data_IF_865884409488
#
_entry.id   IF_865884409488
#
_cell.length_a   1.000
_cell.length_b   1.000
_cell.length_c   1.000
_cell.angle_alpha   90.00
_cell.angle_beta   90.00
_cell.angle_gamma   90.00
#
_symmetry.space_group_name_H-M   'P 1'
#
loop_
_entity.id
_entity.type
_entity.pdbx_description
1 polymer ?
#
# COMPACT_ATOMS: atom_id res chain seq x y z
N UNK A 1 -26.34 0.90 -15.60
CA UNK A 1 -25.88 -0.59 -16.21
C UNK A 1 -24.44 -0.68 -16.56
N UNK A 2 -24.12 -1.70 -15.72
CA UNK A 2 -22.10 -2.26 -16.23
C UNK A 2 -22.30 -2.73 -17.83
N UNK A 3 -21.63 -2.36 -18.63
CA UNK A 3 -21.46 -2.99 -20.00
C UNK A 3 -21.28 -4.19 -19.81
N UNK A 4 -21.85 -5.49 -20.75
CA UNK A 4 -21.66 -6.54 -20.53
C UNK A 4 -19.99 -7.06 -21.03
N UNK A 5 -19.14 -6.73 -19.97
CA UNK A 5 -17.98 -7.75 -20.27
C UNK A 5 -17.86 -8.86 -20.30
N UNK A 6 -17.49 -9.56 -21.35
CA UNK A 6 -17.56 -11.19 -21.53
C UNK A 6 -16.97 -11.76 -20.08
N UNK A 7 -17.06 -13.02 -19.54
CA UNK A 7 -16.41 -13.55 -18.54
C UNK A 7 -14.67 -14.04 -18.94
N UNK A 8 -14.56 -13.73 -20.29
CA UNK A 8 -13.28 -13.88 -21.15
C UNK A 8 -12.17 -13.01 -20.72
N UNK A 9 -12.82 -11.83 -21.37
CA UNK A 9 -12.05 -10.43 -21.14
C UNK A 9 -12.00 -9.90 -19.74
N UNK A 10 -13.10 -10.64 -18.42
CA UNK A 10 -12.93 -9.90 -17.44
C UNK A 10 -11.80 -10.59 -16.92
N UNK A 11 -11.53 -12.19 -16.79
CA UNK A 11 -10.91 -12.64 -16.72
C UNK A 11 -9.28 -12.77 -17.25
N UNK A 12 -9.04 -12.02 -18.31
CA UNK A 12 -7.60 -11.86 -19.02
C UNK A 12 -7.39 -10.48 -18.44
N UNK A 13 -8.51 -9.02 -18.09
CA UNK A 13 -7.94 -8.02 -17.39
C UNK A 13 -7.17 -8.36 -16.28
N UNK A 14 -8.10 -9.17 -14.98
CA UNK A 14 -7.89 -9.26 -13.83
C UNK A 14 -6.19 -9.95 -13.77
N UNK A 15 -6.29 -10.85 -14.45
CA UNK A 15 -4.67 -11.70 -14.59
C UNK A 15 -3.71 -10.80 -14.86
N UNK A 16 -4.12 -9.99 -16.17
CA UNK A 16 -3.14 -8.81 -16.90
C UNK A 16 -2.82 -8.17 -15.14
N UNK A 17 -3.34 -7.39 -14.73
CA UNK A 17 -3.77 -6.66 -13.28
C UNK A 17 -3.32 -7.53 -12.20
N UNK A 18 -2.93 -8.58 -12.27
CA UNK A 18 -2.08 -9.52 -10.79
C UNK A 18 -0.63 -9.63 -11.50
N UNK A 19 -1.00 -10.09 -12.76
CA UNK A 19 0.51 -10.59 -13.15
C UNK A 19 1.39 -8.77 -13.04
N UNK A 20 0.68 -8.03 -13.42
CA UNK A 20 1.44 -6.36 -13.77
C UNK A 20 2.04 -6.24 -12.07
N UNK A 21 0.80 -6.36 -10.83
CA UNK A 21 1.24 -5.69 -9.80
C UNK A 21 2.58 -6.83 -9.02
N UNK A 22 2.68 -7.81 -9.38
CA UNK A 22 3.20 -9.01 -8.87
C UNK A 22 5.18 -8.30 -9.68
N UNK A 23 4.67 -8.42 -10.53
CA UNK A 23 6.21 -7.77 -11.48
C UNK A 23 6.42 -6.47 -11.27
N UNK A 24 5.86 -5.61 -11.09
CA UNK A 24 6.69 -4.52 -10.44
C UNK A 24 6.40 -4.37 -8.74
N UNK A 25 5.98 -4.97 -8.38
CA UNK A 25 6.18 -5.18 -6.80
C UNK A 25 7.74 -5.75 -6.94
N UNK A 26 8.18 -6.88 -7.07
CA UNK A 26 9.06 -7.65 -7.47
C UNK A 26 10.31 -6.57 -7.90
N UNK A 27 10.64 -5.82 -8.65
CA UNK A 27 11.09 -4.79 -9.25
C UNK A 27 11.43 -3.72 -7.80
N UNK A 28 10.30 -3.15 -7.36
CA UNK A 28 10.19 -2.19 -6.50
C UNK A 28 10.70 -2.73 -4.96
N UNK A 29 10.64 -3.52 -4.80
CA UNK A 29 10.99 -4.14 -3.39
C UNK A 29 12.67 -4.22 -3.52
N UNK A 30 13.10 -5.24 -5.07
CA UNK A 30 14.98 -4.60 -4.83
C UNK A 30 15.23 -3.81 -4.85
N UNK A 31 14.46 -2.89 -6.16
CA UNK A 31 15.00 -1.10 -5.48
C UNK A 31 15.18 -0.56 -4.13
N UNK A 32 13.94 -0.82 -3.68
CA UNK A 32 14.09 -0.45 -2.01
C UNK A 32 14.81 -0.66 -0.89
N UNK A 33 15.64 -1.87 -1.25
CA UNK A 33 15.69 -2.65 -0.22
C UNK A 33 17.65 -2.17 -0.34
N UNK A 34 18.06 -1.89 -1.57
CA UNK A 34 19.67 -1.65 -1.90
C UNK A 34 19.52 0.47 -1.75
N UNK A 35 18.26 0.64 -1.87
CA UNK A 35 18.86 2.14 -1.58
C UNK A 35 19.21 2.60 -0.57
N UNK A 36 18.83 2.37 0.71
CA UNK A 36 19.83 2.55 2.09
C UNK A 36 21.57 2.60 1.38
N UNK A 37 21.89 1.31 0.81
CA UNK A 37 22.71 1.18 1.04
C UNK A 37 23.48 2.35 -0.27
N UNK A 38 23.32 2.55 -1.37
CA UNK A 38 23.65 3.15 -2.29
C UNK A 38 23.59 4.38 -1.67
N UNK A 39 22.46 5.16 -0.75
CA UNK A 39 22.69 6.40 -0.09
C UNK A 39 24.24 6.47 1.22
N UNK A 40 24.65 5.55 1.43
CA UNK A 40 25.30 5.00 2.54
C UNK A 40 26.54 5.60 2.00
N UNK A 41 27.15 4.60 0.95
CA UNK A 41 27.82 4.48 -0.03
C UNK A 41 28.05 6.01 -0.74
N UNK A 42 26.76 6.68 -1.21
CA UNK A 42 27.67 7.85 -1.84
C UNK A 42 27.94 9.16 -0.99
N UNK A 43 27.12 9.02 0.09
CA UNK A 43 27.64 9.85 1.17
C UNK A 43 28.65 10.05 2.38
N UNK A 44 29.28 8.76 2.27
CA UNK A 44 30.08 8.14 3.39
C UNK A 44 29.07 8.33 5.04
N UNK A 45 27.97 8.82 5.05
CA UNK A 45 27.11 8.70 6.49
C UNK A 45 25.64 8.20 6.11
N UNK A 46 25.80 7.13 7.46
CA UNK A 46 24.84 6.18 7.52
C UNK A 46 23.24 6.95 8.08
N UNK A 47 23.65 8.12 8.60
CA UNK A 47 22.42 9.18 8.99
C UNK A 47 21.27 9.12 8.08
N UNK A 48 22.32 9.40 6.79
CA UNK A 48 21.65 10.43 5.71
C UNK A 48 20.95 9.16 4.79
N UNK A 49 20.98 7.61 4.54
CA UNK A 49 21.18 6.33 4.01
C UNK A 49 19.44 6.41 4.11
N UNK A 50 18.34 6.62 5.02
CA UNK A 50 17.26 6.60 4.78
C UNK A 50 16.25 8.26 3.40
N UNK A 51 17.55 8.76 3.34
CA UNK A 51 16.86 10.13 2.74
C UNK A 51 16.12 9.74 1.30
N UNK A 52 16.67 8.66 0.32
CA UNK A 52 16.41 8.50 -0.79
C UNK A 52 14.77 7.55 -0.77
N UNK A 53 14.46 6.96 0.81
CA UNK A 53 12.98 6.02 0.86
C UNK A 53 12.42 7.06 1.17
N UNK A 54 12.67 8.46 2.17
CA UNK A 54 11.87 9.42 2.59
C UNK A 54 11.27 9.76 1.12
N UNK A 55 12.12 9.79 0.21
CA UNK A 55 11.80 10.95 -1.46
C UNK A 55 10.75 10.17 -2.24
N UNK A 56 11.07 8.69 -1.91
CA UNK A 56 10.01 8.03 -2.58
C UNK A 56 8.67 8.11 -1.98
N UNK A 57 8.46 7.69 -0.73
CA UNK A 57 7.08 7.59 -0.49
C UNK A 57 6.57 9.29 -0.55
N UNK A 58 7.18 10.21 -0.39
CA UNK A 58 6.62 11.59 -0.96
C UNK A 58 6.23 11.26 -2.15
N UNK A 59 6.87 10.83 -3.33
CA UNK A 59 7.04 10.80 -5.18
C UNK A 59 5.26 9.80 -4.78
N UNK A 60 5.34 8.72 -4.18
CA UNK A 60 3.92 8.01 -3.89
C UNK A 60 2.73 8.75 -3.55
N UNK A 61 3.16 9.41 -2.59
CA UNK A 61 1.57 10.61 -2.11
C UNK A 61 1.06 11.37 -3.12
N UNK A 62 1.97 11.94 -3.83
CA UNK A 62 2.22 12.96 -5.18
C UNK A 62 1.48 12.09 -6.28
N UNK A 63 2.27 10.79 -6.48
CA UNK A 63 2.01 10.06 -8.06
C UNK A 63 0.33 9.55 -7.80
N UNK A 64 -0.41 9.30 -6.43
CA UNK A 64 -1.01 8.77 -6.51
C UNK A 64 -2.70 9.95 -6.85
N UNK A 65 -2.07 11.04 -6.63
CA UNK A 65 -3.43 11.90 -6.87
C UNK A 65 -3.17 12.10 -8.57
N UNK A 66 -1.84 12.30 -8.79
CA UNK A 66 -1.39 12.66 -10.60
C UNK A 66 -2.24 11.51 -11.25
N UNK A 67 -1.89 10.28 -10.87
CA UNK A 67 -2.16 9.16 -11.87
C UNK A 67 -3.53 8.58 -11.79
N UNK A 68 -3.85 8.77 -10.65
CA UNK A 68 -5.74 8.75 -10.76
C UNK A 68 -6.70 9.62 -11.17
N UNK A 69 -5.81 11.55 -11.34
CA UNK A 69 -6.69 11.90 -12.17
C UNK A 69 -6.14 11.89 -13.41
N UNK A 70 -5.34 11.21 -13.95
CA UNK A 70 -5.10 11.00 -15.76
C UNK A 70 -5.51 9.40 -15.84
N UNK A 71 -5.63 8.46 -15.24
CA UNK A 71 -6.54 7.61 -15.13
C UNK A 71 -8.17 8.15 -15.50
N UNK A 72 -8.71 9.27 -14.82
CA UNK A 72 -10.02 9.82 -14.86
C UNK A 72 -10.13 10.14 -16.36
N UNK A 73 -9.56 10.97 -16.95
CA UNK A 73 -9.30 11.27 -18.28
C UNK A 73 -8.74 10.17 -18.86
N UNK A 74 -8.22 9.32 -19.29
CA UNK A 74 -7.55 8.51 -20.63
C UNK A 74 -7.59 6.79 -20.02
N UNK A 75 -8.83 6.90 -18.79
CA UNK A 75 -8.97 5.41 -18.22
C UNK A 75 -7.63 4.55 -17.28
N UNK A 76 -8.24 3.20 -16.95
CA UNK A 76 -7.37 3.03 -15.93
C UNK A 76 -5.90 2.20 -16.53
N UNK A 77 -6.05 1.14 -17.87
CA UNK A 77 -4.93 0.47 -18.52
C UNK A 77 -3.95 2.28 -18.79
N UNK A 78 -4.51 3.13 -19.36
CA UNK A 78 -3.37 4.64 -19.68
C UNK A 78 -2.67 5.12 -18.30
N UNK A 79 -3.19 4.99 -17.44
CA UNK A 79 -2.95 5.47 -16.46
C UNK A 79 -1.60 4.29 -15.73
N UNK A 80 -2.43 3.16 -15.56
CA UNK A 80 -1.21 1.92 -15.46
C UNK A 80 0.06 1.95 -15.86
N UNK A 81 -0.29 1.68 -17.15
CA UNK A 81 1.02 1.67 -18.35
C UNK A 81 1.96 2.97 -17.98
N UNK A 82 1.30 4.53 -17.93
CA UNK A 82 1.76 5.45 -17.81
C UNK A 82 2.85 5.75 -16.37
N UNK A 83 2.23 5.17 -15.19
CA UNK A 83 3.05 5.02 -13.99
C UNK A 83 3.96 4.08 -13.71
N UNK A 84 4.12 2.59 -14.94
CA UNK A 84 5.14 1.55 -15.25
C UNK A 84 6.19 2.51 -15.75
N UNK A 85 5.90 3.34 -16.67
CA UNK A 85 6.83 3.77 -17.74
C UNK A 85 7.18 4.85 -17.14
N UNK A 86 6.59 5.36 -16.14
CA UNK A 86 7.57 6.25 -15.00
C UNK A 86 8.35 5.36 -14.18
N UNK A 87 8.12 4.46 -13.78
CA UNK A 87 9.03 3.49 -13.00
C UNK A 87 10.22 2.89 -13.61
N UNK A 88 9.73 2.60 -14.73
CA UNK A 88 11.45 1.92 -15.68
C UNK A 88 11.95 3.03 -15.98
N UNK A 89 12.02 4.06 -16.59
CA UNK A 89 12.48 5.39 -16.50
C UNK A 89 13.04 5.94 -14.89
N UNK A 90 12.56 5.87 -14.25
CA UNK A 90 13.20 6.24 -12.79
C UNK A 90 14.07 4.91 -12.49
N UNK A 91 13.84 4.05 -12.71
CA UNK A 91 14.99 3.22 -12.47
C UNK A 91 16.43 3.31 -13.34
N UNK A 92 16.38 3.94 -15.06
CA UNK A 92 17.12 3.55 -15.42
C UNK A 92 18.01 5.29 -14.88
N UNK A 93 17.36 5.84 -14.45
CA UNK A 93 17.63 6.87 -13.95
C UNK A 93 18.53 6.43 -12.47
N UNK A 94 18.23 6.00 -11.54
CA UNK A 94 18.55 5.34 -10.53
C UNK A 94 20.01 4.27 -10.98
N UNK A 95 19.63 3.91 -12.12
CA UNK A 95 20.84 2.86 -12.65
C UNK A 95 22.37 4.25 -12.49
N UNK A 96 21.69 4.82 -13.90
CA UNK A 96 22.93 6.01 -14.21
C UNK A 96 23.73 6.93 -12.83
N UNK A 97 22.43 7.21 -11.81
CA UNK A 97 23.05 7.82 -10.94
C UNK A 97 23.99 7.57 -10.01
N UNK A 98 23.72 5.91 -9.57
CA UNK A 98 24.72 5.32 -8.79
C UNK A 98 25.79 5.21 -9.56
N UNK A 99 25.86 5.09 -11.08
CA UNK A 99 27.34 5.06 -11.93
C UNK A 99 28.22 6.01 -12.00
N UNK A 100 27.57 7.36 -11.56
CA UNK A 100 28.18 8.57 -11.70
C UNK A 100 28.50 8.85 -10.36
N UNK A 101 27.83 8.58 -9.36
CA UNK A 101 28.12 8.23 -7.93
C UNK A 101 27.54 9.95 -7.53
N UNK A 102 26.30 9.93 -7.69
CA UNK A 102 25.08 11.61 -7.73
C UNK A 102 24.62 11.33 -6.83
N UNK A 103 24.05 11.54 -5.34
CA UNK A 103 23.33 11.25 -4.41
C UNK A 103 21.99 12.34 -4.56
N UNK A 104 22.40 13.11 -5.44
CA UNK A 104 21.35 14.17 -5.80
C UNK A 104 20.28 13.63 -6.82
N UNK A 105 20.86 13.58 -7.73
CA UNK A 105 20.13 12.49 -8.99
C UNK A 105 19.22 11.04 -8.55
N UNK A 106 20.68 10.36 -8.09
CA UNK A 106 19.65 9.19 -7.18
C UNK A 106 18.17 9.64 -6.83
N UNK A 107 18.39 10.73 -5.42
CA UNK A 107 17.18 10.96 -4.86
C UNK A 107 16.34 11.25 -5.40
N UNK A 108 16.42 12.16 -6.63
CA UNK A 108 15.59 12.83 -7.50
C UNK A 108 14.82 11.32 -7.89
N UNK A 109 15.74 10.33 -8.53
CA UNK A 109 15.18 9.39 -9.14
C UNK A 109 14.58 8.33 -8.24
N UNK A 110 14.61 8.40 -7.11
CA UNK A 110 13.91 7.76 -6.11
C UNK A 110 12.65 8.32 -5.89
N UNK A 111 12.48 9.27 -6.12
CA UNK A 111 11.45 10.48 -5.82
C UNK A 111 10.31 10.15 -6.86
N UNK A 112 10.84 9.97 -7.97
CA UNK A 112 10.22 9.71 -9.58
C UNK A 112 9.86 8.41 -9.69
N UNK A 113 10.40 7.43 -8.87
CA UNK A 113 10.20 6.10 -9.20
C UNK A 113 9.04 6.04 -7.73
N UNK A 114 8.78 6.39 -6.69
CA UNK A 114 7.99 5.91 -6.01
C UNK A 114 6.61 6.75 -6.47
N UNK A 115 6.37 8.02 -7.47
CA UNK A 115 5.45 8.33 -7.91
C UNK A 115 4.96 7.59 -9.18
N UNK A 116 5.71 7.23 -10.03
CA UNK A 116 5.14 5.70 -10.93
C UNK A 116 4.64 4.73 -10.25
N UNK A 117 5.53 3.88 -9.09
CA UNK A 117 5.06 3.02 -8.35
C UNK A 117 3.58 3.23 -7.86
N UNK A 118 3.17 4.09 -7.20
CA UNK A 118 1.95 4.43 -7.12
C UNK A 118 0.63 4.15 -8.11
N UNK A 119 1.10 3.81 -9.21
CA UNK A 119 0.36 2.85 -10.38
C UNK A 119 -0.02 1.27 -9.28
N UNK A 120 0.85 0.66 -9.34
CA UNK A 120 0.71 -0.60 -8.23
C UNK A 120 0.10 -0.50 -7.35
N UNK A 121 -0.73 0.71 -6.77
CA UNK A 121 -1.18 0.37 -5.26
C UNK A 121 -2.71 0.85 -5.72
N UNK A 122 -2.82 1.66 -6.98
CA UNK A 122 -3.98 1.99 -7.73
C UNK A 122 -4.70 0.81 -8.64
N UNK A 123 -3.75 -0.27 -8.69
CA UNK A 123 -4.09 -1.81 -9.68
C UNK A 123 -5.37 -2.04 -8.91
N UNK A 124 -5.45 -2.37 -7.54
CA UNK A 124 -6.38 -3.04 -6.38
C UNK A 124 -8.08 -2.36 -6.86
N UNK A 125 -8.01 -1.31 -7.55
CA UNK A 125 -8.92 -0.48 -7.38
C UNK A 125 -9.47 -0.73 -9.38
N UNK A 126 -8.50 -0.99 -10.10
CA UNK A 126 -9.31 -0.95 -11.31
C UNK A 126 -9.29 -2.71 -11.57
N UNK A 127 -8.86 -3.62 -10.94
CA UNK A 127 -9.55 -4.97 -10.24
C UNK A 127 -10.48 -4.46 -9.89
N UNK A 128 -11.07 -4.03 -8.96
CA UNK A 128 -12.56 -3.82 -8.47
C UNK A 128 -13.74 -3.35 -9.20
N UNK A 129 -13.13 -2.14 -10.27
CA UNK A 129 -13.95 -2.16 -11.42
C UNK A 129 -14.19 -3.10 -12.42
N UNK A 130 -13.56 -4.08 -12.74
CA UNK A 130 -14.12 -5.40 -13.08
C UNK A 130 -15.32 -5.76 -12.57
N UNK A 131 -15.95 -6.07 -10.93
CA UNK A 131 -16.72 -6.75 -10.57
C UNK A 131 -17.51 -5.98 -10.14
N UNK A 132 -19.00 -6.30 -9.51
CA UNK A 132 -20.08 -5.57 -9.09
C UNK A 132 -20.01 -5.76 -7.60
N UNK A 133 -20.61 -4.78 -6.87
CA UNK A 133 -20.11 -4.82 -5.39
C UNK A 133 -20.26 -6.10 -4.69
N UNK A 134 -20.92 -6.63 -4.95
CA UNK A 134 -20.68 -8.35 -3.85
C UNK A 134 -19.86 -8.76 -4.41
N UNK A 135 -18.55 -8.46 -4.98
CA UNK A 135 -16.99 -9.16 -5.81
C UNK A 135 -15.81 -8.34 -5.86
N UNK A 136 -16.35 -7.18 -5.68
CA UNK A 136 -15.05 -6.27 -4.80
C UNK A 136 -13.95 -6.41 -4.34
N UNK A 137 -14.64 -6.33 -2.94
CA UNK A 137 -13.49 -6.62 -2.00
C UNK A 137 -12.18 -7.97 -2.32
N UNK A 138 -12.71 -9.09 -2.79
CA UNK A 138 -12.10 -9.99 -3.58
C UNK A 138 -11.41 -9.71 -4.34
N UNK A 139 -12.04 -9.00 -5.63
CA UNK A 139 -11.18 -8.69 -6.33
C UNK A 139 -9.59 -8.12 -5.87
N UNK A 140 -9.86 -6.90 -4.88
CA UNK A 140 -8.73 -6.18 -4.41
C UNK A 140 -7.85 -7.39 -3.64
N UNK A 141 -8.42 -8.04 -3.20
CA UNK A 141 -7.75 -9.39 -2.38
C UNK A 141 -6.90 -9.60 -2.86
N UNK A 142 -7.01 -10.22 -4.59
CA UNK A 142 -6.19 -11.05 -5.11
C UNK A 142 -5.46 -10.30 -6.09
N UNK A 143 -5.26 -9.61 -6.25
CA UNK A 143 -4.19 -7.48 -6.25
C UNK A 143 -3.35 -7.33 -5.32
N UNK A 144 -3.65 -7.86 -4.38
CA UNK A 144 -2.84 -7.08 -3.20
C UNK A 144 -2.04 -8.09 -2.77
N UNK A 145 -2.79 -10.16 -3.04
CA UNK A 145 -1.50 -10.89 -2.70
C UNK A 145 -0.69 -11.29 -4.35
N UNK A 146 -0.82 -10.24 -4.74
CA UNK A 146 0.56 -10.17 -6.03
C UNK A 146 1.52 -9.74 -5.40
N UNK A 147 1.38 -8.91 -4.65
CA UNK A 147 2.46 -8.41 -3.49
C UNK A 147 2.99 -9.37 -2.48
N UNK A 148 2.70 -10.58 -2.38
CA UNK A 148 3.40 -11.68 -1.75
C UNK A 148 4.78 -11.95 -2.95
N UNK A 149 4.41 -11.90 -4.09
CA UNK A 149 5.19 -12.33 -5.20
C UNK A 149 6.30 -11.81 -5.28
N UNK A 150 5.91 -10.47 -5.51
CA UNK A 150 6.86 -9.28 -4.96
C UNK A 150 8.24 -9.34 -3.79
N UNK A 151 7.36 -9.39 -2.48
CA UNK A 151 7.86 -9.76 -1.04
C UNK A 151 8.98 -10.41 -0.83
N UNK A 152 8.38 -11.84 -2.13
CA UNK A 152 9.47 -13.35 -2.31
C UNK A 152 10.71 -13.03 -3.62
N UNK A 153 9.98 -12.72 -4.43
CA UNK A 153 10.91 -12.79 -5.90
C UNK A 153 11.97 -11.56 -5.87
N UNK A 154 11.43 -10.14 -5.34
CA UNK A 154 12.45 -9.41 -5.35
C UNK A 154 13.49 -8.98 -4.68
N UNK A 155 13.70 -9.84 -3.60
CA UNK A 155 15.08 -10.16 -2.82
C UNK A 155 15.80 -11.07 -3.27
N UNK A 156 15.00 -12.21 -4.12
CA UNK A 156 15.46 -13.60 -4.30
C UNK A 156 16.22 -13.07 -5.93
N UNK A 157 15.71 -12.07 -6.37
CA UNK A 157 16.59 -11.73 -6.98
C UNK A 157 17.99 -10.73 -7.51
N UNK A 158 17.99 -10.55 -6.52
CA UNK A 158 19.02 -9.44 -5.67
C UNK A 158 20.83 -9.93 -6.12
N UNK A 159 20.41 -11.35 -6.43
CA UNK A 159 21.71 -11.92 -6.29
C UNK A 159 22.37 -12.25 -7.80
N UNK A 160 21.37 -13.00 -8.32
CA UNK A 160 21.89 -13.07 -9.86
C UNK A 160 21.53 -11.28 -10.75
N UNK A 161 21.40 -10.82 -9.90
CA UNK A 161 21.00 -9.54 -10.61
C UNK A 161 22.42 -8.29 -10.24
N UNK A 162 23.03 -8.52 -9.42
CA UNK A 162 24.29 -8.19 -8.64
C UNK A 162 25.32 -8.47 -10.16
N UNK A 163 25.36 -9.97 -10.08
CA UNK A 163 26.25 -10.74 -11.10
C UNK A 163 26.17 -10.27 -12.68
N UNK A 164 25.01 -9.85 -12.85
CA UNK A 164 24.59 -9.29 -14.03
C UNK A 164 25.03 -8.00 -14.09
N UNK A 165 24.62 -7.09 -13.08
CA UNK A 165 25.66 -5.86 -13.03
C UNK A 165 27.10 -5.90 -13.15
N UNK A 166 27.77 -6.52 -12.41
CA UNK A 166 29.08 -6.63 -12.79
C UNK A 166 29.88 -7.15 -14.01
N UNK A 167 29.00 -7.93 -14.70
CA UNK A 167 29.04 -7.88 -15.90
C UNK A 167 28.70 -6.99 -17.44
N UNK A 168 27.82 -6.32 -16.97
CA UNK A 168 27.69 -4.95 -17.47
C UNK A 168 28.82 -3.83 -17.63
N UNK A 169 29.83 -3.81 -16.20
CA UNK A 169 30.36 -3.38 -16.02
C UNK A 169 30.35 -1.64 -15.12
N UNK A 170 28.80 -2.08 -14.29
CA UNK A 170 28.23 -1.06 -13.87
C UNK A 170 28.49 -1.81 -12.01
N UNK A 171 28.28 -0.55 -11.08
CA UNK A 171 28.06 -0.75 -9.95
C UNK A 171 27.45 -2.01 -9.24
N UNK A 172 27.58 -2.55 -8.53
CA UNK A 172 27.11 -4.37 -8.05
C UNK A 172 25.52 -3.80 -7.43
N UNK A 173 25.76 -2.61 -7.00
CA UNK A 173 23.87 -2.59 -6.25
C UNK A 173 22.97 -1.98 -7.26
N UNK A 174 23.26 -2.01 -8.28
CA UNK A 174 22.73 -0.94 -9.17
C UNK A 174 22.00 -2.15 -10.14
N UNK A 175 22.40 -3.34 -9.99
CA UNK A 175 21.35 -4.27 -10.79
C UNK A 175 20.01 -4.83 -10.19
N UNK A 176 19.88 -3.95 -8.83
CA UNK A 176 18.11 -4.22 -8.36
C UNK A 176 17.36 -3.08 -9.54
N UNK A 177 18.17 -2.20 -9.94
CA UNK A 177 17.35 -1.45 -11.03
C UNK A 177 17.48 -1.86 -11.95
N UNK A 178 18.23 -2.99 -12.56
CA UNK A 178 17.68 -3.98 -13.60
C UNK A 178 16.46 -4.62 -13.34
N UNK A 179 16.07 -5.16 -12.47
CA UNK A 179 15.14 -5.92 -11.83
C UNK A 179 13.99 -5.13 -12.46
N UNK A 180 14.11 -3.84 -11.67
CA UNK A 180 12.68 -3.04 -11.79
C UNK A 180 12.73 -2.36 -13.33
N UNK A 181 13.31 -1.65 -14.07
CA UNK A 181 13.47 -1.99 -15.16
C UNK A 181 12.54 -3.08 -15.99
N UNK A 182 13.30 -4.53 -15.70
CA UNK A 182 12.61 -5.56 -16.55
C UNK A 182 11.25 -5.94 -15.93
N UNK A 183 10.79 -6.04 -14.55
CA UNK A 183 9.73 -5.93 -14.23
C UNK A 183 8.52 -5.24 -14.56
N UNK A 184 9.07 -3.58 -14.42
CA UNK A 184 8.20 -2.76 -15.32
C UNK A 184 7.50 -2.61 -16.65
N UNK A 185 8.60 -3.18 -17.70
CA UNK A 185 8.79 -3.29 -19.00
C UNK A 185 8.12 -4.40 -19.08
N UNK A 186 7.90 -5.29 -18.32
CA UNK A 186 7.02 -6.22 -18.68
C UNK A 186 5.53 -6.31 -18.01
N UNK A 187 5.58 -5.49 -17.19
CA UNK A 187 4.18 -5.35 -16.35
C UNK A 187 3.10 -4.43 -17.59
N UNK A 188 3.90 -3.63 -18.29
CA UNK A 188 3.56 -2.73 -19.15
C UNK A 188 3.40 -3.46 -20.29
N UNK A 189 4.04 -4.51 -20.83
CA UNK A 189 3.27 -5.57 -22.26
C UNK A 189 2.55 -6.63 -21.72
N UNK A 190 2.57 -6.90 -20.23
CA UNK A 190 1.17 -7.54 -20.01
C UNK A 190 -0.33 -6.84 -20.17
N UNK A 191 0.03 -5.56 -19.55
CA UNK A 191 -1.15 -4.71 -19.63
C UNK A 191 -1.47 -4.34 -21.44
N UNK A 192 -0.80 -3.86 -22.00
CA UNK A 192 -0.82 -3.95 -23.24
C UNK A 192 -1.38 -5.18 -24.04
N UNK A 193 -1.35 -6.42 -23.72
CA UNK A 193 -1.69 -7.28 -24.22
C UNK A 193 -2.83 -8.11 -23.67
N UNK A 194 -3.14 -7.75 -22.51
CA UNK A 194 -4.34 -8.22 -22.16
C UNK A 194 -5.64 -7.83 -21.22
N UNK A 195 -5.15 -6.38 -21.15
CA UNK A 195 -6.17 -5.75 -20.41
C UNK A 195 -7.09 -4.83 -21.79
N UNK A 196 -7.77 -4.83 -22.05
CA UNK A 196 -8.39 -4.33 -23.23
C UNK A 196 -8.48 -2.57 -22.36
N UNK A 197 -8.45 -1.55 -23.69
CA UNK A 197 -8.86 -0.45 -23.29
C UNK A 197 -10.53 -0.40 -23.05
N UNK A 198 -11.29 -0.69 -21.82
CA UNK A 198 -11.86 -0.22 -21.82
C UNK A 198 -11.94 1.06 -21.54
N UNK A 199 -12.58 2.06 -22.67
CA UNK A 199 -13.34 3.13 -22.20
C UNK A 199 -13.72 3.49 -20.79
N UNK A 200 -13.25 4.43 -20.53
CA UNK A 200 -13.36 5.10 -18.71
C UNK A 200 -14.51 4.77 -18.50
N UNK A 201 -15.20 4.02 -18.54
CA UNK A 201 -16.38 3.47 -17.32
C UNK A 201 -17.55 4.52 -17.12
N UNK A 202 -16.61 5.57 -16.59
CA UNK A 202 -16.70 6.87 -16.00
C UNK A 202 -16.59 7.96 -16.49
N UNK A 203 -15.95 8.19 -17.77
CA UNK A 203 -16.02 9.61 -18.27
C UNK A 203 -17.45 9.94 -18.46
N UNK A 204 -17.67 10.91 -18.53
CA UNK A 204 -19.20 11.70 -18.85
C UNK A 204 -18.84 11.56 -20.15
N UNK A 205 -19.83 10.71 -21.00
CA UNK A 205 -19.97 11.23 -22.46
C UNK A 205 -20.49 12.60 -22.52
N UNK A 206 -21.25 13.15 -21.93
CA UNK A 206 -21.40 15.11 -21.49
C UNK A 206 -21.06 15.43 -20.87
N UNK A 207 -19.87 16.55 -21.37
CA UNK A 207 -19.27 17.48 -20.64
C UNK A 207 -19.72 18.22 -19.50
N UNK A 208 -21.11 17.95 -18.87
CA UNK A 208 -21.98 19.01 -18.13
C UNK A 208 -21.58 18.08 -16.88
N UNK A 209 -21.12 16.87 -16.51
CA UNK A 209 -20.97 16.30 -15.22
C UNK A 209 -20.06 16.93 -14.29
N UNK A 210 -20.72 18.02 -13.71
CA UNK A 210 -20.09 18.36 -12.43
C UNK A 210 -19.42 17.69 -11.28
N UNK A 211 -18.23 17.59 -11.12
CA UNK A 211 -17.91 16.70 -10.08
C UNK A 211 -17.98 17.07 -8.60
N UNK A 212 -18.23 16.64 -7.98
CA UNK A 212 -18.46 16.87 -6.23
C UNK A 212 -17.56 17.58 -5.53
N UNK A 213 -17.83 18.69 -4.57
CA UNK A 213 -16.55 18.70 -3.88
C UNK A 213 -16.14 17.93 -3.08
N UNK A 214 -14.32 17.64 -2.68
CA UNK A 214 -14.25 16.75 -1.71
C UNK A 214 -14.68 17.36 -0.87
N UNK A 215 -14.86 18.22 0.01
CA UNK A 215 -15.59 18.25 1.26
C UNK A 215 -16.54 17.35 1.51
N UNK A 216 -18.12 17.77 0.17
CA UNK A 216 -19.16 17.30 0.37
C UNK A 216 -18.56 15.21 0.55
N UNK A 217 -17.89 14.89 -0.39
CA UNK A 217 -17.78 13.51 0.03
C UNK A 217 -17.14 13.24 0.72
N UNK A 218 -16.12 13.89 1.43
CA UNK A 218 -15.47 13.37 2.81
C UNK A 218 -16.89 13.89 4.16
N UNK A 219 -17.77 14.68 3.76
CA UNK A 219 -18.86 14.31 4.64
C UNK A 219 -19.98 12.91 4.49
N UNK A 220 -19.10 12.29 4.02
CA UNK A 220 -20.22 10.90 3.67
C UNK A 220 -19.64 10.24 4.62
N UNK A 221 -20.67 9.59 5.74
CA UNK A 221 -20.00 8.51 6.94
C UNK A 221 -19.30 7.50 6.62
N UNK A 222 -19.58 6.53 5.51
CA UNK A 222 -19.07 5.63 4.53
C UNK A 222 -17.64 5.77 4.04
N UNK A 223 -17.73 7.03 3.53
CA UNK A 223 -16.06 7.39 3.02
C UNK A 223 -15.48 7.87 4.20
N UNK A 224 -15.90 8.66 5.30
CA UNK A 224 -15.00 8.34 6.27
C UNK A 224 -13.99 7.59 7.39
N UNK A 225 -15.38 6.43 7.40
CA UNK A 225 -15.11 4.89 7.82
C UNK A 225 -13.80 4.67 7.10
N UNK A 226 -14.08 4.67 5.50
CA UNK A 226 -13.29 3.75 4.58
C UNK A 226 -11.85 4.51 5.09
N UNK A 227 -12.01 6.04 4.49
CA UNK A 227 -10.67 6.73 4.61
C UNK A 227 -10.11 6.81 6.20
N UNK A 228 -10.42 6.74 7.28
CA UNK A 228 -10.06 5.97 8.72
C UNK A 228 -9.42 5.35 8.79
N UNK A 229 -10.23 3.46 8.13
CA UNK A 229 -9.60 2.55 8.42
C UNK A 229 -8.26 2.61 7.30
N UNK A 230 -8.14 2.70 6.38
CA UNK A 230 -7.18 2.91 5.45
C UNK A 230 -5.75 3.69 6.42
N UNK A 231 -6.13 4.87 6.65
CA UNK A 231 -5.23 5.75 6.98
C UNK A 231 -4.51 4.93 8.39
N UNK A 232 -5.70 4.85 9.33
CA UNK A 232 -4.80 3.97 10.44
C UNK A 232 -4.29 2.89 10.65
N UNK A 233 -5.04 2.28 9.50
CA UNK A 233 -3.96 0.41 9.32
C UNK A 233 -2.57 0.89 9.00
N UNK A 234 -2.85 1.71 7.89
CA UNK A 234 -1.41 2.41 7.63
C UNK A 234 -0.39 2.80 8.49
N UNK A 235 -1.03 3.79 9.48
CA UNK A 235 -0.07 4.55 10.61
C UNK A 235 0.49 3.79 11.47
N UNK A 236 -0.46 2.53 12.28
CA UNK A 236 -0.26 1.95 13.20
C UNK A 236 0.89 0.87 12.49
N UNK A 237 0.23 0.65 11.41
CA UNK A 237 1.74 -1.08 10.96
C UNK A 237 2.67 0.16 10.77
N UNK A 238 3.17 0.96 10.28
CA UNK A 238 4.63 1.50 9.66
C UNK A 238 4.89 1.92 11.08
N UNK A 239 4.46 2.66 11.94
CA UNK A 239 4.91 3.05 13.43
C UNK A 239 5.37 1.74 14.38
N UNK A 240 5.18 0.82 14.11
CA UNK A 240 5.27 -0.58 15.02
C UNK A 240 6.39 -1.43 14.31
N UNK A 241 5.88 -1.84 12.91
CA UNK A 241 7.28 -2.25 12.15
C UNK A 241 8.40 -1.47 11.22
N UNK A 242 8.54 -0.36 11.94
CA UNK A 242 10.09 1.10 11.93
C UNK A 242 10.78 0.43 12.70
N UNK A 243 10.04 0.30 13.54
CA UNK A 243 11.15 0.21 15.38
C UNK A 243 11.41 -0.82 15.49
N UNK A 244 10.60 -1.93 15.42
CA UNK A 244 10.72 -3.51 15.49
C UNK A 244 12.27 -4.06 15.14
N UNK A 245 13.18 -3.82 14.27
CA UNK A 245 14.41 -4.55 14.31
C UNK A 245 15.45 -3.59 15.12
N UNK A 246 14.95 -2.11 15.19
CA UNK A 246 15.40 -1.45 16.30
C UNK A 246 15.74 -1.95 17.91
N UNK A 247 14.17 -2.65 17.83
CA UNK A 247 13.94 -3.59 19.27
C UNK A 247 14.61 -4.76 19.50
N UNK A 248 14.33 -5.59 18.51
CA UNK A 248 15.05 -6.64 18.66
C UNK A 248 16.87 -6.37 18.87
N UNK A 249 17.26 -5.68 17.84
CA UNK A 249 18.74 -5.77 17.34
C UNK A 249 18.95 -4.77 19.14
N UNK A 250 18.69 -4.50 19.67
CA UNK A 250 18.61 -3.41 20.97
C UNK A 250 18.91 -4.75 22.29
N UNK A 251 18.26 -5.75 22.16
CA UNK A 251 17.93 -6.89 23.09
C UNK A 251 19.07 -7.95 22.67
N UNK A 252 19.78 -7.49 21.83
CA UNK A 252 21.37 -8.55 21.43
C UNK A 252 20.45 -9.45 20.25
N UNK A 253 19.75 -9.62 20.07
CA UNK A 253 19.13 -10.88 18.94
C UNK A 253 19.69 -10.43 17.29
N UNK A 254 19.75 -11.32 16.53
CA UNK A 254 20.64 -10.88 15.52
C UNK A 254 19.65 -10.84 14.32
N UNK A 255 20.41 -10.86 13.06
CA UNK A 255 19.38 -10.92 11.94
C UNK A 255 18.54 -11.77 11.64
N UNK A 256 19.05 -12.84 12.12
CA UNK A 256 17.79 -14.12 11.54
C UNK A 256 16.33 -14.46 12.78
N UNK A 257 16.61 -13.54 13.22
CA UNK A 257 15.32 -13.10 14.30
C UNK A 257 14.30 -12.17 14.01
N UNK A 258 15.59 -11.02 12.94
CA UNK A 258 14.70 -9.93 12.48
C UNK A 258 14.05 -10.26 11.15
N UNK A 259 14.43 -11.35 10.47
CA UNK A 259 14.20 -11.69 9.52
C UNK A 259 12.98 -12.62 9.42
N UNK A 260 12.64 -13.51 10.63
CA UNK A 260 11.73 -14.36 10.96
C UNK A 260 10.63 -13.18 10.89
N UNK A 261 10.81 -12.77 12.23
CA UNK A 261 9.48 -11.22 12.68
C UNK A 261 8.98 -10.42 11.28
N UNK A 262 10.04 -9.94 10.40
CA UNK A 262 9.50 -9.21 9.34
C UNK A 262 8.98 -9.94 8.15
N UNK A 263 9.37 -11.28 8.10
CA UNK A 263 8.92 -11.86 7.35
C UNK A 263 7.31 -12.98 7.62
N UNK A 264 7.12 -13.22 8.77
CA UNK A 264 5.75 -13.52 9.39
C UNK A 264 4.96 -11.91 8.90
N UNK A 265 5.55 -10.84 9.65
CA UNK A 265 4.20 -10.04 9.34
C UNK A 265 4.23 -9.05 7.44
N UNK A 266 5.56 -9.56 6.68
CA UNK A 266 5.28 -9.50 5.32
C UNK A 266 3.70 -10.67 4.86
N UNK A 267 4.03 -11.99 5.26
CA UNK A 267 3.07 -13.03 5.09
C UNK A 267 1.53 -12.59 5.14
N UNK A 268 1.44 -12.08 6.77
CA UNK A 268 0.06 -10.88 7.32
C UNK A 268 -0.11 -10.60 6.05
N UNK A 269 0.28 -9.56 5.81
CA UNK A 269 0.07 -8.06 5.32
C UNK A 269 -0.70 -9.04 3.69
N UNK A 270 -0.23 -9.92 3.30
CA UNK A 270 -0.18 -10.10 1.56
C UNK A 270 -0.81 -11.48 1.79
N UNK A 271 -0.44 -12.80 2.34
CA UNK A 271 -0.62 -14.25 1.59
C UNK A 271 -2.16 -14.40 1.78
N UNK A 272 -3.13 -13.39 2.86
CA UNK A 272 -4.73 -14.12 3.15
C UNK A 272 -5.06 -12.82 2.58
N UNK A 273 -5.07 -11.54 2.11
CA UNK A 273 -5.70 -10.87 1.36
C UNK A 273 -6.83 -11.49 0.00
N UNK A 274 -6.81 -12.34 -0.35
CA UNK A 274 -7.85 -13.23 -1.02
C UNK A 274 -9.01 -13.52 0.08
N UNK A 275 -9.06 -14.34 1.22
CA UNK A 275 -9.78 -14.72 2.08
C UNK A 275 -10.57 -13.24 2.83
N UNK A 276 -9.62 -12.12 3.09
CA UNK A 276 -9.70 -10.60 3.44
C UNK A 276 -11.21 -10.58 2.89
N UNK A 277 -10.79 -10.22 1.28
CA UNK A 277 -11.34 -9.94 0.41
C UNK A 277 -13.36 -10.91 0.16
N UNK A 278 -13.15 -12.06 0.18
CA UNK A 278 -13.86 -12.82 0.30
C UNK A 278 -15.42 -12.37 1.34
N UNK A 279 -14.56 -12.80 2.87
CA UNK A 279 -14.83 -11.98 4.31
C UNK A 279 -15.73 -10.72 4.20
N UNK A 280 -15.02 -9.76 3.49
CA UNK A 280 -15.64 -8.79 3.10
C UNK A 280 -16.84 -8.90 2.25
N UNK A 281 -16.73 -9.27 1.37
CA UNK A 281 -18.06 -9.41 0.47
C UNK A 281 -18.92 -9.98 1.09
N UNK A 282 -18.98 -10.88 1.73
CA UNK A 282 -19.74 -11.93 2.65
C UNK A 282 -20.89 -11.36 3.70
N UNK A 283 -19.88 -10.16 4.92
CA UNK A 283 -20.18 -9.87 5.99
C UNK A 283 -20.38 -8.93 5.67
N UNK A 284 -19.64 -8.25 4.96
CA UNK A 284 -19.53 -6.32 3.90
C UNK A 284 -18.59 -5.92 4.54
N UNK A 285 -17.92 -4.78 4.55
CA UNK A 285 -16.49 -4.37 4.86
C UNK A 285 -16.43 -3.61 6.32
N UNK A 286 -17.64 -3.15 6.64
CA UNK A 286 -17.40 -2.90 8.40
C UNK A 286 -16.82 -3.61 9.04
N UNK A 287 -17.52 -4.61 9.49
CA UNK A 287 -17.40 -5.82 10.39
C UNK A 287 -15.46 -6.29 10.15
N UNK A 288 -15.53 -6.86 8.64
CA UNK A 288 -14.21 -6.46 8.72
C UNK A 288 -12.93 -5.61 9.28
N UNK A 289 -13.47 -4.59 8.84
CA UNK A 289 -12.49 -3.11 9.52
C UNK A 289 -12.38 -3.27 11.37
N UNK A 290 -13.80 -3.78 11.51
CA UNK A 290 -13.45 -4.10 13.00
C UNK A 290 -12.24 -4.78 13.74
N UNK A 291 -13.09 -6.14 12.75
CA UNK A 291 -12.04 -7.14 12.78
C UNK A 291 -10.05 -6.88 12.68
N UNK A 292 -10.08 -6.22 11.80
CA UNK A 292 -8.93 -5.61 11.21
C UNK A 292 -8.16 -4.69 12.82
N UNK A 293 -9.21 -4.10 13.22
CA UNK A 293 -8.70 -2.65 13.80
C UNK A 293 -8.33 -3.51 15.57
N UNK A 294 -9.38 -4.28 16.16
CA UNK A 294 -9.27 -5.37 16.72
C UNK A 294 -7.96 -6.24 17.10
N UNK A 295 -7.78 -6.61 15.71
CA UNK A 295 -6.09 -7.52 15.40
C UNK A 295 -5.10 -6.43 15.80
N UNK A 296 -5.26 -5.19 14.79
CA UNK A 296 -4.02 -4.17 14.88
C UNK A 296 -3.99 -3.84 17.19
N UNK A 297 -5.14 -3.51 17.65
CA UNK A 297 -4.82 -3.56 19.16
C UNK A 297 -4.00 -4.67 19.86
N UNK A 298 -4.56 -5.84 19.11
CA UNK A 298 -4.02 -7.04 20.48
C UNK A 298 -2.56 -7.40 19.70
N UNK A 299 -1.87 -7.03 18.26
CA UNK A 299 -0.78 -6.75 18.10
C UNK A 299 0.35 -5.81 19.09
N UNK A 300 -0.50 -4.63 18.54
CA UNK A 300 0.01 -2.97 19.58
C UNK A 300 0.27 -3.74 20.97
N UNK A 301 -0.75 -4.13 21.80
CA UNK A 301 -0.78 -5.06 23.27
C UNK A 301 0.57 -6.02 23.47
N UNK A 302 0.14 -7.20 22.82
CA UNK A 302 1.58 -8.31 22.40
C UNK A 302 3.00 -7.39 22.67
N UNK A 303 2.64 -6.83 21.55
CA UNK A 303 4.17 -6.42 20.75
C UNK A 303 4.70 -5.22 22.38
N UNK A 304 3.99 -4.62 22.94
CA UNK A 304 4.23 -3.63 23.51
C UNK A 304 4.58 -4.59 25.13
N UNK A 305 4.36 -5.80 25.29
CA UNK A 305 4.40 -6.82 26.14
C UNK A 305 5.67 -7.75 25.97
N UNK A 306 6.35 -7.42 24.88
CA UNK A 306 6.90 -8.58 24.72
C UNK A 306 8.75 -8.38 24.58
N UNK A 307 9.45 -9.02 25.11
CA UNK A 307 10.94 -8.35 25.05
C UNK A 307 11.49 -8.35 23.66
N UNK A 308 12.41 -7.63 23.03
CA UNK A 308 13.02 -7.90 22.29
C UNK A 308 13.89 -8.99 21.48
N UNK A 309 14.09 -9.89 23.04
CA UNK A 309 15.00 -11.36 22.71
C UNK A 309 13.53 -12.98 22.50
N UNK A 310 12.41 -12.17 22.40
CA UNK A 310 11.35 -13.17 22.81
C UNK A 310 10.57 -12.99 21.08
N UNK A 311 11.26 -14.07 20.68
CA UNK A 311 11.36 -13.51 18.90
C UNK A 311 10.30 -14.10 18.52
N UNK A 312 9.78 -15.85 19.17
CA UNK A 312 8.46 -15.93 19.00
C UNK A 312 7.21 -15.08 19.06
N UNK A 313 7.06 -14.93 20.42
CA UNK A 313 6.65 -13.48 20.81
C UNK A 313 6.43 -12.39 19.47
N UNK A 314 7.00 -11.66 19.78
CA UNK A 314 7.44 -10.60 18.23
C UNK A 314 6.77 -11.21 17.14
N UNK A 315 7.41 -12.43 16.59
CA UNK A 315 6.45 -13.01 15.30
C UNK A 315 5.37 -12.92 15.44
N UNK A 316 4.35 -13.78 16.24
CA UNK A 316 2.98 -13.43 16.67
C UNK A 316 2.68 -12.19 16.48
N UNK A 317 2.97 -11.03 17.31
CA UNK A 317 3.09 -9.53 16.96
C UNK A 317 2.79 -9.10 15.88
N UNK A 318 4.06 -8.93 15.43
CA UNK A 318 4.00 -8.62 14.03
C UNK A 318 3.12 -9.51 13.03
N UNK A 319 2.93 -10.83 12.79
CA UNK A 319 2.01 -11.50 12.35
C UNK A 319 0.48 -11.06 12.00
N UNK A 320 0.12 -10.69 13.73
CA UNK A 320 -1.08 -10.05 13.78
C UNK A 320 -1.21 -8.91 12.98
N UNK A 321 -0.01 -7.68 13.45
CA UNK A 321 0.00 -6.34 12.91
C UNK A 321 -0.17 -6.46 11.60
N UNK A 322 0.11 -7.31 10.81
CA UNK A 322 0.41 -7.53 8.87
C UNK A 322 -1.00 -8.02 8.28
N UNK A 323 -2.03 -8.81 9.95
CA UNK A 323 -3.10 -9.11 9.44
C UNK A 323 -4.18 -8.43 9.94
N UNK A 324 -4.01 -7.20 10.86
CA UNK A 324 -4.81 -6.20 11.18
C UNK A 324 -4.89 -5.38 10.06
N UNK A 325 -3.70 -4.99 9.49
CA UNK A 325 -3.35 -3.77 8.54
C UNK A 325 -4.07 -4.61 7.16
N UNK A 326 -4.06 -5.83 6.27
CA UNK A 326 -4.54 -6.58 5.61
C UNK A 326 -6.45 -6.22 5.88
N UNK A 327 -6.84 -6.49 7.13
CA UNK A 327 -8.28 -6.42 6.88
C UNK A 327 -9.12 -5.28 6.45
N UNK A 328 -7.94 -4.07 7.46
CA UNK A 328 -8.50 -2.85 7.46
C UNK A 328 -8.19 -2.28 5.97
N UNK A 329 -6.83 -2.54 5.35
CA UNK A 329 -6.57 -2.12 4.12
C UNK A 329 -7.82 -2.76 2.93
N UNK A 330 -7.83 -3.71 2.99
CA UNK A 330 -9.19 -4.62 1.57
C UNK A 330 -10.20 -4.09 1.88
N UNK A 331 -10.79 -4.12 3.24
CA UNK A 331 -11.87 -3.69 3.28
C UNK A 331 -12.46 -2.19 3.67
N UNK A 332 -11.61 -1.39 3.73
CA UNK A 332 -11.53 0.06 3.73
C UNK A 332 -11.51 0.40 2.60
N UNK A 333 -10.44 -0.28 1.14
CA UNK A 333 -10.52 -0.21 -0.08
C UNK A 333 -11.66 -0.40 -1.03
N UNK A 334 -12.84 -1.28 -0.12
CA UNK A 334 -13.73 -1.81 -0.93
C UNK A 334 -14.89 -0.63 -0.10
N UNK A 335 -15.48 -0.56 0.80
CA UNK A 335 -16.21 0.11 1.26
C UNK A 335 -15.78 1.89 0.86
N UNK A 336 -14.59 2.49 0.59
CA UNK A 336 -14.59 3.23 -0.17
C UNK A 336 -15.12 3.57 -1.91
N UNK A 337 -14.31 1.94 -2.18
CA UNK A 337 -15.11 2.35 -3.61
C UNK A 337 -16.77 2.10 -4.03
N UNK A 338 -17.10 1.30 -3.24
CA UNK A 338 -18.76 1.10 -2.93
C UNK A 338 -19.62 2.38 -2.54
N UNK A 339 -18.98 3.31 -1.96
CA UNK A 339 -19.37 5.00 -1.44
C UNK A 339 -19.39 5.49 -2.05
N UNK A 340 -18.70 5.36 -3.08
CA UNK A 340 -18.62 6.89 -3.80
C UNK A 340 -19.22 6.70 -5.20
N UNK A 341 -19.89 7.91 -5.76
CA UNK A 341 -20.32 7.70 -6.91
C UNK A 341 -19.04 7.61 -7.97
N UNK A 342 -19.68 7.02 -9.03
CA UNK A 342 -18.86 6.60 -10.36
C UNK A 342 -17.88 7.81 -10.58
N UNK A 343 -18.20 9.12 -10.94
CA UNK A 343 -17.81 10.14 -11.33
C UNK A 343 -16.64 10.56 -10.67
N UNK A 344 -16.63 10.24 -9.19
CA UNK A 344 -16.10 10.74 -8.31
C UNK A 344 -14.58 10.29 -7.91
N UNK A 345 -15.23 8.56 -8.38
CA UNK A 345 -14.60 7.34 -7.64
C UNK A 345 -12.79 7.56 -7.76
N UNK A 346 -12.67 7.69 -8.92
CA UNK A 346 -10.69 8.10 -9.13
C UNK A 346 -10.31 8.80 -8.43
N UNK A 347 -11.10 10.00 -8.05
CA UNK A 347 -10.48 11.31 -7.39
C UNK A 347 -10.42 10.63 -5.90
N UNK A 348 -11.21 10.44 -5.29
CA UNK A 348 -11.63 9.41 -3.84
C UNK A 348 -10.69 8.81 -3.50
N UNK A 349 -10.26 7.63 -4.42
CA UNK A 349 -9.27 6.34 -4.70
C UNK A 349 -7.59 7.18 -4.40
N UNK A 350 -7.48 8.54 -5.36
CA UNK A 350 -5.95 8.60 -5.03
C UNK A 350 -5.91 9.85 -4.36
N UNK A 351 -6.97 10.51 -3.39
CA UNK A 351 -6.92 10.85 -2.37
C UNK A 351 -6.44 10.08 -1.22
N UNK A 352 -7.91 9.00 -1.09
CA UNK A 352 -7.07 8.01 0.04
C UNK A 352 -5.97 7.27 -0.17
N UNK A 353 -5.83 6.91 -1.49
CA UNK A 353 -3.97 6.49 -1.08
C UNK A 353 -3.00 7.53 -0.94
N UNK A 354 -3.00 8.38 -1.53
CA UNK A 354 -1.93 9.93 -1.02
C UNK A 354 -1.94 9.88 0.39
N UNK A 355 -3.46 9.77 1.19
CA UNK A 355 -3.53 10.05 2.44
C UNK A 355 -2.87 8.92 3.31
N UNK A 356 -2.93 7.95 2.85
CA UNK A 356 -2.46 6.53 3.25
C UNK A 356 -0.82 6.95 3.47
N UNK A 357 -0.38 7.09 2.62
CA UNK A 357 1.15 7.52 2.01
C UNK A 357 1.72 8.76 2.84
N UNK A 358 1.22 10.00 2.72
CA UNK A 358 1.80 11.06 4.19
C UNK A 358 1.24 10.24 5.71
N UNK A 359 0.45 9.30 5.97
CA UNK A 359 0.69 9.08 7.10
C UNK A 359 1.31 8.02 7.58
N UNK A 360 1.51 6.92 6.25
CA UNK A 360 3.38 6.17 6.59
C UNK A 360 4.24 7.01 7.08
N UNK A 361 4.66 8.15 6.15
CA UNK A 361 5.72 9.01 6.45
C UNK A 361 5.78 9.73 8.04
N UNK A 362 4.50 10.06 8.34
CA UNK A 362 4.36 10.79 9.95
C UNK A 362 4.78 9.87 10.12
N UNK A 363 4.26 8.62 10.36
CA UNK A 363 4.36 7.47 11.48
C UNK A 363 5.91 6.98 12.04
N UNK A 364 6.61 7.10 10.36
CA UNK A 364 7.51 6.20 10.18
C UNK A 364 8.73 7.33 11.08
N UNK A 365 8.36 8.95 11.18
CA UNK A 365 9.05 9.94 11.98
C UNK A 365 8.70 9.77 13.24
N UNK A 366 7.67 9.66 13.62
CA UNK A 366 7.20 9.73 14.57
C UNK A 366 7.76 8.09 15.63
N UNK A 367 7.86 6.74 14.95
CA UNK A 367 8.58 5.74 15.41
C UNK A 367 9.49 6.26 16.74
N UNK A 368 10.29 6.78 15.37
CA UNK A 368 11.86 6.62 16.66
C UNK A 368 11.74 8.15 17.64
N UNK A 369 11.13 9.05 17.32
CA UNK A 369 10.88 10.30 18.59
C UNK A 369 10.01 9.30 19.33
N UNK A 370 8.76 9.04 19.35
CA UNK A 370 8.60 7.64 20.61
C UNK A 370 9.57 6.31 21.36
N UNK A 371 10.30 6.11 20.45
CA UNK A 371 11.36 4.98 20.53
C UNK A 371 12.25 5.79 21.28
N UNK A 372 12.47 6.64 21.32
CA UNK A 372 13.46 7.74 22.22
C UNK A 372 13.00 8.12 23.74
N UNK A 373 11.34 7.65 23.28
CA UNK A 373 11.19 8.82 24.57
C UNK A 373 10.45 7.80 25.94
N UNK A 374 10.12 6.93 25.52
CA UNK A 374 9.51 5.89 26.26
C UNK A 374 9.92 4.35 25.79
N UNK A 375 10.49 4.17 24.53
CA UNK A 375 10.62 3.07 24.01
C UNK A 375 9.25 1.94 23.41
N UNK A 376 9.92 0.82 22.88
CA UNK A 376 8.79 0.08 22.28
C UNK A 376 7.86 -0.27 22.54
N UNK A 377 7.26 -0.26 23.85
CA UNK A 377 6.43 -0.01 24.83
C UNK A 377 4.97 1.08 25.04
N UNK A 378 5.64 2.26 24.80
CA UNK A 378 5.35 3.65 24.49
C UNK A 378 4.45 3.77 23.37
N UNK A 379 5.68 3.48 22.24
CA UNK A 379 5.39 3.32 20.81
C UNK A 379 4.35 2.50 20.62
N UNK A 380 4.53 1.30 21.06
CA UNK A 380 2.93 0.58 20.66
C UNK A 380 1.74 0.71 21.41
N UNK A 381 1.64 1.18 22.64
CA UNK A 381 0.63 1.57 22.99
C UNK A 381 0.07 2.87 22.17
N UNK A 382 0.48 3.44 22.01
CA UNK A 382 0.38 5.06 21.60
C UNK A 382 -0.17 4.45 19.74
N UNK A 383 0.00 3.24 18.70
CA UNK A 383 -0.76 2.48 18.31
C UNK A 383 -1.72 1.85 18.47
N UNK A 384 -1.54 1.18 19.51
CA UNK A 384 -3.07 0.47 19.85
C UNK A 384 -3.89 1.24 19.98
N UNK A 385 -3.65 2.73 20.83
CA UNK A 385 -4.61 3.86 20.69
C UNK A 385 -5.69 4.50 19.52
N UNK A 386 -4.27 4.67 18.40
CA UNK A 386 -4.61 4.96 17.18
C UNK A 386 -5.98 4.38 16.62
N UNK A 387 -5.36 2.81 16.60
CA UNK A 387 -6.17 1.55 15.98
C UNK A 387 -7.72 1.94 16.68
N UNK A 388 -8.08 2.12 17.69
CA UNK A 388 -9.59 2.14 18.67
C UNK A 388 -10.40 3.22 17.92
N UNK A 389 -9.85 4.56 17.40
CA UNK A 389 -10.68 5.56 16.22
C UNK A 389 -11.63 5.00 15.41
N UNK A 390 -11.45 4.23 14.51
CA UNK A 390 -12.39 3.26 13.49
C UNK A 390 -13.56 3.15 14.09
N UNK A 391 -13.21 2.65 15.34
CA UNK A 391 -14.84 1.49 16.03
C UNK A 391 -15.21 2.71 16.58
N UNK A 392 -14.71 3.66 17.04
CA UNK A 392 -15.26 5.07 17.76
C UNK A 392 -16.03 5.91 16.54
N UNK A 393 -15.38 5.80 15.93
CA UNK A 393 -16.21 6.47 14.41
C UNK A 393 -17.03 5.74 14.26
N UNK A 394 -17.37 4.56 13.98
CA UNK A 394 -18.55 3.55 13.47
C UNK A 394 -19.57 3.53 14.59
N UNK A 395 -19.33 3.73 15.96
CA UNK A 395 -20.39 3.78 16.99
C UNK A 395 -20.70 5.03 17.24
N UNK A 396 -19.94 6.00 16.82
CA UNK A 396 -20.87 7.48 17.03
C UNK A 396 -21.65 7.44 15.55
N UNK A 397 -21.14 7.42 14.24
CA UNK A 397 -22.44 7.06 13.38
C UNK A 397 -23.33 6.41 13.54
N UNK A 398 -23.34 5.29 14.49
CA UNK A 398 -24.79 4.33 14.30
C UNK A 398 -25.78 4.87 15.40
N UNK A 399 -24.84 5.67 16.76
CA UNK A 399 -25.88 6.09 17.93
C UNK A 399 -26.58 7.23 16.97
N UNK A 400 -26.08 8.32 16.15
CA UNK A 400 -26.55 9.32 15.27
C UNK A 400 -27.60 8.99 14.58
N UNK A 401 -28.00 7.87 13.95
CA UNK A 401 -28.63 6.84 13.20
C UNK A 401 -30.00 6.47 13.87
N UNK A 402 -30.00 5.72 14.75
CA UNK A 402 -30.76 5.80 16.01
C UNK A 402 -31.79 6.79 15.67
N UNK A 403 -33.22 6.32 15.55
CA UNK A 403 -34.34 7.75 15.99
C UNK A 403 -34.02 7.62 17.45
N UNK A 404 -34.68 8.34 18.18
CA UNK A 404 -34.60 8.67 19.26
C UNK A 404 -36.12 8.30 19.49
N UNK A 405 -36.50 6.86 20.20
CA UNK A 405 -38.22 6.66 20.17
C UNK A 405 -38.31 7.21 21.12
N UNK A 406 -39.25 8.43 20.56
CA UNK A 406 -40.09 9.06 20.89
C UNK A 406 -41.00 8.44 21.99
N UNK A 407 -41.70 8.74 23.09
CA UNK A 407 -42.85 8.17 23.83
C UNK A 407 -43.53 7.87 23.34
N UNK A 408 -44.29 6.41 22.93
CA UNK A 408 -45.56 6.29 22.62
C UNK A 408 -46.72 6.74 23.57
N UNK A 409 -47.32 8.12 23.29
CA UNK A 409 -48.20 8.48 23.78
C UNK A 409 -49.62 7.46 23.17
N UNK A 410 -50.06 6.55 24.02
CA UNK A 410 -51.18 5.70 24.25
C UNK A 410 -52.17 7.19 24.35
N UNK A 411 -53.26 7.08 23.71
CA UNK A 411 -54.61 7.83 23.55
C UNK A 411 -55.61 6.83 23.38
#
# INVERSE_FOLDING_TARGET
MQPDVSIRTRRAAMTALFMSAGLSSSGYIAAIIVAPLIAEDLLGNAMLSGLPSAFTVVGMAIGSTVLSTRMAKSGRRSGLVLGYTVVAVAAALALIATNLASFTLFSFAMFVLGAGHSANRLTRYAASDLYGSKHRAAAIGWVIWAGTIGSVVGPALLAPARVFAIWLGTVETSGAYLVTIVGSLSAIGVLRARMPQLASLNAPTNSTAQYSSISRLLAIPEIQIALMALVISQGVMVLLMTMTPVHIRSAGDGLGSIGLVIGAHAFGMYALSPLTGILSDRLGPVPVILLGMAMLVGSAFLAANTPGHETMRLTVALLLLGLGWNLGFVAGSALLTNSVPDIDRLRVQGFGDSATWVTGAVASLASGMLLASGGFPELSFVGASFAVLPALLIGWHRLRKSPVAGPEVEL
#
